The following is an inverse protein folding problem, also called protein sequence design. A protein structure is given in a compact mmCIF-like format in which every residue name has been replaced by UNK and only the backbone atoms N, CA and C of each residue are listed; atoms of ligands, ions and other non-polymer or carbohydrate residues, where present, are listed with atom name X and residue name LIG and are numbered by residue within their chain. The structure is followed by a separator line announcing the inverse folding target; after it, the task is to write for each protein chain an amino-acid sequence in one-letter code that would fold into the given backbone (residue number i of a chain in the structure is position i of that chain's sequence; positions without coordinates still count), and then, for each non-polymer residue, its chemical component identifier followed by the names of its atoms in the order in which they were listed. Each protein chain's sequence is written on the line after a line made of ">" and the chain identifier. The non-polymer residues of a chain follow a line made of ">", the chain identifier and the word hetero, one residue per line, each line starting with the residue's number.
data_IF_667007992894
#
_entry.id   IF_667007992894
#
_cell.length_a   1.000
_cell.length_b   1.000
_cell.length_c   1.000
_cell.angle_alpha   90.00
_cell.angle_beta   90.00
_cell.angle_gamma   90.00
#
_symmetry.space_group_name_H-M   'P 1'
#
loop_
_entity.id
_entity.type
_entity.pdbx_description
1 polymer ?
#
# COMPACT_ATOMS: atom_id res chain seq x y z
N UNK A 1 16.56 -0.05 -12.60
CA UNK A 1 15.85 0.55 -13.91
C UNK A 1 14.39 0.66 -12.79
N UNK A 2 13.87 1.70 -12.51
CA UNK A 2 12.53 1.81 -12.45
C UNK A 2 11.30 1.60 -12.99
N UNK A 3 10.45 0.87 -12.92
CA UNK A 3 9.08 0.24 -13.91
C UNK A 3 8.52 2.33 -13.88
N UNK A 4 7.69 2.57 -14.69
CA UNK A 4 7.40 3.63 -14.83
C UNK A 4 5.38 3.07 -14.32
N UNK A 5 5.22 1.95 -13.99
CA UNK A 5 4.31 1.54 -13.53
C UNK A 5 4.78 1.26 -12.00
N UNK A 6 3.66 1.74 -11.32
CA UNK A 6 3.97 1.37 -9.77
C UNK A 6 4.02 0.06 -9.11
N UNK A 7 5.22 -0.33 -8.09
CA UNK A 7 5.44 -1.22 -7.43
C UNK A 7 4.32 -1.71 -6.23
N UNK A 8 3.72 -2.89 -6.16
CA UNK A 8 2.51 -3.17 -5.26
C UNK A 8 3.18 -4.48 -5.10
N UNK A 9 3.48 -5.24 -3.61
CA UNK A 9 3.52 -6.12 -3.25
C UNK A 9 2.48 -6.54 -2.02
N UNK A 10 1.66 -7.35 -2.25
CA UNK A 10 0.65 -7.46 -1.40
C UNK A 10 0.76 -8.54 -0.23
N UNK A 11 1.88 -9.38 0.00
CA UNK A 11 2.53 -10.22 0.44
C UNK A 11 3.58 -10.57 1.43
N UNK A 12 4.02 -9.52 1.07
CA UNK A 12 5.47 -9.17 2.13
C UNK A 12 5.87 -9.74 3.23
N UNK A 13 6.20 -10.80 3.64
CA UNK A 13 5.92 -11.45 5.13
C UNK A 13 7.64 -11.29 5.52
N UNK A 14 7.45 -10.90 6.76
CA UNK A 14 8.60 -10.57 8.08
C UNK A 14 8.41 -11.38 9.17
N UNK A 15 9.60 -12.55 9.46
CA UNK A 15 8.89 -12.83 11.24
C UNK A 15 9.84 -12.16 11.89
N UNK A 16 9.63 -12.18 12.87
CA UNK A 16 9.61 -11.76 14.39
C UNK A 16 11.31 -11.65 14.37
N UNK A 17 12.46 -10.77 14.36
CA UNK A 17 13.65 -10.79 14.98
C UNK A 17 14.53 -10.90 12.97
N UNK A 18 13.90 -11.07 12.28
CA UNK A 18 13.78 -11.27 10.64
C UNK A 18 14.52 -9.87 9.83
N UNK A 19 15.23 -9.89 9.24
CA UNK A 19 15.53 -8.98 8.18
C UNK A 19 14.83 -9.41 6.44
N UNK A 20 14.01 -8.81 5.76
CA UNK A 20 13.72 -8.76 4.73
C UNK A 20 13.99 -7.82 3.15
N UNK A 21 14.83 -7.86 2.53
CA UNK A 21 14.81 -7.03 1.61
C UNK A 21 13.57 -7.14 0.71
N UNK A 22 13.70 -5.29 0.24
CA UNK A 22 12.27 -4.85 -0.19
C UNK A 22 13.12 -4.78 -1.41
N UNK A 23 12.44 -5.45 -2.10
CA UNK A 23 12.76 -5.96 -4.06
C UNK A 23 12.59 -4.01 -5.06
N UNK A 24 13.83 -4.03 -4.75
CA UNK A 24 13.67 -2.58 -6.19
C UNK A 24 14.19 -1.21 -5.40
N UNK A 25 14.32 -1.46 -3.92
CA UNK A 25 15.09 -0.78 -2.88
C UNK A 25 15.82 -1.16 -1.92
N UNK A 26 16.55 0.22 -1.60
CA UNK A 26 18.22 -0.03 -1.05
C UNK A 26 18.44 -0.22 0.49
N UNK A 27 17.10 -0.51 0.46
CA UNK A 27 16.52 -0.78 2.21
C UNK A 27 16.06 -2.33 2.35
N UNK A 28 16.09 -2.56 3.62
CA UNK A 28 15.07 -3.53 3.84
C UNK A 28 14.27 -3.32 5.17
N UNK A 29 13.11 -4.20 5.34
CA UNK A 29 12.58 -4.33 6.78
C UNK A 29 12.93 -5.04 7.78
N UNK A 30 13.23 -4.75 8.70
CA UNK A 30 13.32 -5.47 10.00
C UNK A 30 12.20 -5.85 11.28
N UNK A 31 11.37 -7.05 11.69
CA UNK A 31 10.05 -7.19 12.42
C UNK A 31 10.82 -7.23 13.68
N UNK A 32 10.75 -6.03 14.69
CA UNK A 32 11.15 -5.85 15.86
C UNK A 32 10.36 -6.68 16.71
N UNK A 33 8.97 -6.76 16.81
CA UNK A 33 7.95 -7.43 17.31
C UNK A 33 6.59 -7.28 16.51
N UNK A 34 5.92 -7.82 16.28
CA UNK A 34 4.53 -8.30 16.54
C UNK A 34 3.25 -8.34 17.53
N UNK A 35 2.56 -7.46 17.87
CA UNK A 35 1.60 -7.10 18.79
C UNK A 35 0.23 -6.93 18.58
N UNK A 36 -0.83 -7.89 19.05
CA UNK A 36 -2.26 -8.05 19.28
C UNK A 36 -2.80 -7.79 20.04
N UNK A 37 -3.57 -6.97 20.19
CA UNK A 37 -4.89 -6.70 21.22
C UNK A 37 -6.31 -7.00 20.60
N UNK A 38 -6.76 -7.58 21.95
CA UNK A 38 -8.12 -7.53 21.52
C UNK A 38 -9.15 -7.06 22.57
N UNK A 39 -10.31 -6.81 22.19
CA UNK A 39 -11.86 -6.57 23.59
C UNK A 39 -12.45 -7.29 24.25
N UNK A 40 -12.55 -7.67 25.39
CA UNK A 40 -13.40 -8.72 25.88
C UNK A 40 -14.17 -9.57 25.31
N UNK A 41 -15.18 -8.64 24.48
CA UNK A 41 -15.90 -9.48 22.88
C UNK A 41 -15.31 -10.30 22.17
N UNK A 42 -13.67 -10.25 22.22
CA UNK A 42 -13.08 -10.61 21.01
C UNK A 42 -12.63 -10.18 19.62
N UNK A 43 -13.02 -8.88 19.72
CA UNK A 43 -13.25 -7.69 18.51
C UNK A 43 -11.44 -7.54 18.78
N UNK A 44 -11.36 -7.45 17.61
CA UNK A 44 -9.46 -7.29 17.43
C UNK A 44 -9.50 -5.00 17.87
N UNK A 45 -9.04 -5.02 18.55
CA UNK A 45 -8.58 -3.68 19.07
C UNK A 45 -7.16 -2.81 18.47
N UNK A 46 -6.31 -3.73 18.25
CA UNK A 46 -4.44 -2.80 17.95
C UNK A 46 -4.14 -3.98 17.32
N UNK A 47 -3.43 -3.81 16.26
CA UNK A 47 -2.36 -4.82 16.07
C UNK A 47 -1.01 -3.90 15.34
N UNK A 48 -0.35 -4.58 16.04
CA UNK A 48 1.07 -2.92 16.45
C UNK A 48 2.80 -4.21 15.72
N UNK A 49 2.58 -3.92 14.40
CA UNK A 49 4.18 -3.77 14.37
C UNK A 49 5.14 -3.17 14.47
N UNK A 50 6.07 -3.67 15.52
CA UNK A 50 7.59 -2.92 15.82
C UNK A 50 8.33 -3.25 14.64
N UNK A 51 8.75 -2.01 13.67
CA UNK A 51 9.86 -2.22 12.39
C UNK A 51 10.46 -1.07 12.50
N UNK A 52 11.78 -1.95 12.03
CA UNK A 52 12.97 -1.15 11.84
C UNK A 52 13.41 -0.86 10.28
N UNK A 53 14.10 0.20 9.90
CA UNK A 53 14.40 -0.05 8.14
C UNK A 53 15.58 0.58 8.58
N UNK A 54 16.65 -0.61 7.55
CA UNK A 54 18.03 -0.78 7.44
C UNK A 54 18.36 -0.73 6.31
N UNK A 55 19.34 0.47 5.79
CA UNK A 55 19.65 0.66 4.99
C UNK A 55 21.20 0.61 5.03
N UNK A 56 22.15 0.14 3.85
CA UNK A 56 23.77 -0.36 3.63
C UNK A 56 23.81 -0.50 5.44
N UNK A 57 23.33 -1.51 5.80
CA UNK A 57 23.75 -2.15 6.76
C UNK A 57 23.61 -1.34 8.33
N UNK A 58 22.85 -0.24 8.35
CA UNK A 58 22.94 0.77 9.18
C UNK A 58 21.22 1.39 9.53
N UNK A 59 20.51 1.12 10.67
CA UNK A 59 19.63 1.35 11.33
C UNK A 59 19.20 3.22 10.89
N UNK A 60 18.41 3.08 9.79
CA UNK A 60 17.95 4.51 9.40
C UNK A 60 15.75 5.21 9.65
N UNK A 61 15.92 4.12 10.14
CA UNK A 61 14.05 4.63 11.22
C UNK A 61 13.47 3.23 11.86
N UNK A 62 13.30 3.43 13.10
CA UNK A 62 12.32 2.87 13.78
C UNK A 62 11.07 2.94 13.63
N UNK A 63 9.98 2.80 13.67
CA UNK A 63 8.44 2.87 13.43
C UNK A 63 7.39 2.40 13.98
N UNK A 64 6.20 2.40 14.12
CA UNK A 64 5.27 1.74 14.24
C UNK A 64 4.23 1.33 13.16
N UNK A 65 4.16 0.58 12.85
CA UNK A 65 2.84 0.52 11.74
C UNK A 65 1.68 -0.21 12.01
N UNK A 66 0.67 0.35 12.37
CA UNK A 66 -0.85 0.25 12.71
C UNK A 66 -1.27 0.14 11.56
N UNK A 67 -2.66 -0.73 11.71
CA UNK A 67 -3.73 -0.79 10.55
C UNK A 67 -4.26 0.58 10.39
N UNK A 68 -4.73 1.10 9.35
CA UNK A 68 -4.53 2.43 8.57
C UNK A 68 -4.02 3.11 8.99
N UNK A 69 -2.61 3.24 9.63
CA UNK A 69 -2.04 3.72 9.69
C UNK A 69 -0.38 3.81 9.09
N UNK A 70 -0.07 3.81 8.16
CA UNK A 70 0.87 3.34 7.31
C UNK A 70 1.91 3.94 7.66
N UNK A 71 3.48 3.38 7.40
CA UNK A 71 4.69 4.41 7.69
C UNK A 71 4.79 4.47 5.73
N UNK A 72 5.31 5.45 5.74
CA UNK A 72 5.93 5.57 4.56
C UNK A 72 7.27 6.30 4.62
N UNK A 73 8.39 5.88 4.20
CA UNK A 73 9.62 5.80 3.66
C UNK A 73 9.95 5.68 1.79
N UNK A 74 10.66 6.82 1.97
CA UNK A 74 10.89 7.21 0.56
C UNK A 74 10.14 6.78 -0.45
N UNK A 75 8.85 6.99 -0.76
CA UNK A 75 7.94 6.91 -1.57
C UNK A 75 6.77 5.81 -1.54
N UNK A 76 7.60 5.04 -0.62
CA UNK A 76 6.59 3.72 0.12
C UNK A 76 6.03 3.88 0.79
N UNK A 77 4.82 3.24 0.44
CA UNK A 77 3.69 2.97 1.71
C UNK A 77 4.17 1.49 2.17
N UNK A 78 4.02 1.51 3.78
CA UNK A 78 4.10 0.45 3.90
C UNK A 78 2.89 0.32 5.11
N UNK A 79 2.00 -0.95 4.34
CA UNK A 79 0.43 -0.89 5.33
C UNK A 79 0.63 -2.54 5.86
N UNK A 80 0.30 -2.41 7.52
CA UNK A 80 -0.04 -4.02 7.95
C UNK A 80 -1.03 -4.64 7.50
N UNK A 81 -0.99 -6.14 6.98
CA UNK A 81 -2.16 -6.16 6.37
C UNK A 81 -2.75 -7.47 6.93
N UNK A 82 -1.22 -8.64 6.93
CA UNK A 82 -1.93 -9.80 7.96
C UNK A 82 -0.56 -10.04 8.82
N UNK A 83 -1.34 -10.93 9.95
CA UNK A 83 0.01 -11.78 10.77
C UNK A 83 -0.38 -13.19 10.77
N UNK A 84 0.46 -13.78 11.62
CA UNK A 84 0.06 -15.25 12.13
C UNK A 84 1.47 -15.72 12.55
N UNK A 85 1.68 -17.29 13.59
CA UNK A 85 2.78 -17.37 13.90
C UNK A 85 3.79 -17.94 13.11
N UNK A 86 5.17 -17.95 14.06
CA UNK A 86 6.04 -18.96 13.09
C UNK A 86 7.39 -19.07 13.71
N UNK A 87 7.44 -20.23 13.11
CA UNK A 87 9.22 -20.61 13.86
C UNK A 87 9.95 -20.45 13.58
N UNK A 88 11.52 -19.67 13.95
CA UNK A 88 12.71 -19.77 14.00
C UNK A 88 13.18 -21.53 13.94
N UNK A 89 13.73 -21.73 12.44
CA UNK A 89 14.60 -23.16 12.39
C UNK A 89 15.60 -23.19 11.97
N UNK A 90 16.68 -23.98 12.67
CA UNK A 90 18.20 -24.19 11.93
C UNK A 90 17.89 -25.70 11.37
N UNK A 91 18.53 -25.89 10.49
CA UNK A 91 18.87 -26.99 9.79
C UNK A 91 20.33 -26.92 9.66
N UNK A 92 21.24 -28.21 10.47
CA UNK A 92 22.74 -27.99 10.08
C UNK A 92 23.28 -29.65 9.66
N UNK A 93 23.92 -29.66 8.86
CA UNK A 93 24.52 -31.09 8.40
C UNK A 93 25.15 -31.50 9.17
N UNK A 94 25.90 -33.39 8.92
CA UNK A 94 26.69 -33.65 10.21
C UNK A 94 27.87 -33.09 10.15
N UNK A 95 28.86 -32.32 9.72
CA UNK A 95 29.60 -31.35 10.26
C UNK A 95 29.14 -30.11 11.58
N UNK A 96 27.89 -29.82 11.68
CA UNK A 96 27.02 -28.27 12.76
C UNK A 96 27.07 -27.33 11.82
N UNK A 97 27.43 -27.38 10.56
CA UNK A 97 27.55 -26.07 9.58
C UNK A 97 25.59 -25.60 9.31
N UNK A 98 25.33 -25.09 9.38
CA UNK A 98 23.68 -24.73 8.95
C UNK A 98 23.63 -24.44 7.71
N UNK A 99 22.87 -25.60 6.67
CA UNK A 99 22.08 -25.82 5.70
C UNK A 99 20.91 -24.81 5.44
N UNK A 100 20.00 -24.68 6.78
CA UNK A 100 19.15 -23.76 6.78
C UNK A 100 19.12 -23.03 8.02
N UNK A 101 18.77 -21.72 7.66
CA UNK A 101 18.64 -20.98 8.88
C UNK A 101 18.08 -19.75 9.07
N UNK A 102 16.24 -20.36 9.15
CA UNK A 102 14.94 -19.01 8.77
C UNK A 102 14.09 -19.70 9.38
N UNK A 103 13.18 -18.68 9.27
CA UNK A 103 11.94 -18.57 9.94
C UNK A 103 10.78 -18.91 8.85
N UNK A 104 9.94 -19.85 9.28
CA UNK A 104 9.03 -21.03 8.64
C UNK A 104 7.89 -20.23 8.94
N UNK A 105 6.55 -19.60 8.40
CA UNK A 105 5.62 -19.09 8.81
C UNK A 105 4.38 -19.74 8.52
N UNK A 106 3.72 -19.79 9.48
CA UNK A 106 2.34 -20.97 9.55
C UNK A 106 1.47 -20.03 8.49
N UNK A 107 1.27 -20.16 7.05
CA UNK A 107 0.78 -19.53 6.18
C UNK A 107 -0.44 -20.50 5.22
N UNK A 108 0.10 -21.60 6.12
CA UNK A 108 -1.24 -22.93 5.45
C UNK A 108 -1.96 -23.47 6.38
N UNK A 109 -2.97 -24.42 6.14
CA UNK A 109 -4.18 -24.90 6.81
C UNK A 109 -4.30 -26.39 6.68
N UNK A 110 -4.08 -27.56 7.28
CA UNK A 110 -4.72 -28.60 7.27
C UNK A 110 -6.03 -29.06 7.62
N UNK A 111 -6.84 -29.90 7.17
CA UNK A 111 -8.08 -29.73 7.15
C UNK A 111 -8.63 -31.41 7.90
N UNK A 112 -8.71 -32.18 8.95
CA UNK A 112 -8.77 -33.26 9.12
C UNK A 112 -10.34 -33.74 10.49
N UNK A 113 -11.38 -33.67 9.56
CA UNK A 113 -12.60 -34.52 10.51
C UNK A 113 -12.89 -33.15 11.60
N UNK A 114 -13.16 -31.79 11.12
CA UNK A 114 -13.39 -30.87 11.76
C UNK A 114 -12.13 -29.97 12.34
N UNK A 115 -11.06 -31.05 12.72
CA UNK A 115 -9.59 -30.48 12.87
C UNK A 115 -8.61 -29.62 12.13
N UNK A 116 -8.23 -28.03 12.04
CA UNK A 116 -7.74 -27.48 11.37
C UNK A 116 -6.34 -26.93 12.47
N UNK A 117 -5.24 -27.78 11.39
CA UNK A 117 -3.61 -27.43 12.08
C UNK A 117 -3.00 -26.60 10.99
N UNK A 118 -2.83 -24.98 11.69
CA UNK A 118 -1.90 -24.26 10.78
C UNK A 118 -0.45 -24.96 10.75
N UNK A 119 -0.18 -24.83 9.34
CA UNK A 119 1.51 -25.64 8.95
C UNK A 119 2.04 -24.56 8.18
N UNK A 120 3.37 -24.70 8.14
CA UNK A 120 4.48 -24.09 6.98
C UNK A 120 5.11 -25.00 6.49
N UNK A 121 6.01 -24.56 5.37
CA UNK A 121 6.73 -25.78 4.58
C UNK A 121 8.12 -24.52 4.54
N UNK A 122 9.11 -25.37 3.50
CA UNK A 122 10.07 -25.18 3.74
C UNK A 122 11.14 -26.38 2.82
N UNK A 123 12.16 -26.75 1.99
CA UNK A 123 12.76 -27.32 1.10
C UNK A 123 14.04 -27.00 1.51
N UNK A 124 14.80 -28.65 1.40
CA UNK A 124 16.26 -28.61 1.32
C UNK A 124 16.39 -29.68 0.44
N UNK A 125 16.65 -29.05 -0.96
CA UNK A 125 16.46 -28.94 -2.30
C UNK A 125 17.99 -30.37 -2.61
N UNK A 126 18.81 -30.35 -2.16
CA UNK A 126 20.41 -31.05 -2.10
C UNK A 126 19.95 -32.05 -1.36
N UNK A 127 18.77 -32.24 -0.32
CA UNK A 127 18.91 -33.52 0.33
C UNK A 127 17.65 -34.20 -0.43
N UNK A 128 16.75 -33.42 -1.31
CA UNK A 128 15.77 -34.17 -1.85
C UNK A 128 14.57 -34.46 -1.11
N UNK A 129 14.38 -33.24 0.39
CA UNK A 129 13.21 -33.31 1.59
C UNK A 129 12.43 -31.98 1.09
N UNK A 130 11.35 -32.08 1.19
CA UNK A 130 10.31 -31.21 1.41
C UNK A 130 9.39 -31.57 2.92
N UNK A 131 10.11 -30.39 3.74
CA UNK A 131 9.41 -30.41 5.15
C UNK A 131 8.32 -29.54 5.17
N UNK A 132 7.55 -30.21 6.87
CA UNK A 132 5.91 -29.45 6.47
C UNK A 132 6.45 -29.22 8.37
N UNK A 133 6.03 -28.04 8.76
CA UNK A 133 6.21 -27.88 10.72
C UNK A 133 4.22 -27.52 11.12
N UNK A 134 3.73 -28.49 11.48
CA UNK A 134 2.61 -28.41 11.69
C UNK A 134 2.53 -27.84 13.40
N UNK A 135 1.56 -27.19 13.72
CA UNK A 135 1.40 -26.72 15.03
C UNK A 135 0.14 -27.61 14.89
N UNK A 136 -0.09 -27.83 16.95
CA UNK A 136 -1.45 -27.78 17.26
C UNK A 136 -2.29 -27.09 17.43
N UNK A 137 -3.99 -27.73 16.94
CA UNK A 137 -5.24 -26.72 16.69
C UNK A 137 -5.59 -26.36 17.81
N UNK A 138 -4.79 -26.48 18.97
CA UNK A 138 -5.24 -26.00 20.54
C UNK A 138 -5.44 -26.71 21.40
N UNK A 139 -5.91 -26.67 22.50
CA UNK A 139 -5.72 -27.32 23.74
C UNK A 139 -6.76 -28.52 23.69
N UNK A 140 -7.93 -28.51 22.69
CA UNK A 140 -8.40 -29.83 22.37
C UNK A 140 -7.63 -30.57 21.33
N UNK A 141 -6.86 -30.95 21.01
CA UNK A 141 -5.79 -30.84 19.82
C UNK A 141 -5.57 -32.83 20.42
N UNK A 142 -6.08 -33.93 19.54
CA UNK A 142 -6.09 -34.96 20.24
C UNK A 142 -4.89 -35.89 19.15
N UNK A 143 -4.07 -34.90 18.35
CA UNK A 143 -3.04 -35.85 17.70
C UNK A 143 -1.52 -34.90 17.99
N UNK A 144 -1.51 -33.23 18.66
CA UNK A 144 -0.54 -32.56 18.64
C UNK A 144 -0.89 -31.32 19.90
N UNK A 145 0.21 -32.23 21.18
CA UNK A 145 -0.34 -31.18 22.20
C UNK A 145 -0.37 -29.74 22.45
N UNK A 146 -1.12 -29.59 23.02
CA UNK A 146 -1.48 -27.39 23.13
C UNK A 146 0.22 -26.69 23.19
N UNK A 147 0.39 -26.43 21.77
CA UNK A 147 1.78 -25.35 21.96
C UNK A 147 3.40 -26.24 21.56
N UNK A 148 2.61 -27.73 21.19
CA UNK A 148 3.68 -28.41 20.24
C UNK A 148 3.79 -28.01 18.96
N UNK A 149 4.62 -29.01 18.28
CA UNK A 149 4.75 -28.63 17.24
C UNK A 149 4.90 -30.06 16.03
N UNK A 150 4.64 -30.67 15.08
CA UNK A 150 5.11 -32.10 14.62
C UNK A 150 5.90 -31.49 13.09
N UNK A 151 7.05 -31.73 13.61
CA UNK A 151 7.87 -31.82 11.61
C UNK A 151 7.72 -32.93 10.94
N UNK A 152 7.22 -32.70 9.68
CA UNK A 152 6.96 -34.04 8.72
C UNK A 152 8.22 -33.94 7.88
N UNK A 153 8.47 -35.13 7.10
CA UNK A 153 9.02 -35.17 5.95
C UNK A 153 8.86 -35.79 4.73
N UNK A 154 9.12 -35.37 3.42
CA UNK A 154 8.17 -35.55 2.38
C UNK A 154 9.24 -35.74 1.45
N UNK A 155 9.41 -36.78 0.50
CA UNK A 155 10.35 -36.73 -0.58
C UNK A 155 9.99 -35.32 -1.52
N UNK A 156 11.10 -34.68 -2.31
CA UNK A 156 10.32 -33.54 -2.73
C UNK A 156 10.05 -33.81 -4.54
N UNK A 157 10.24 -34.92 -5.00
CA UNK A 157 10.04 -35.28 -6.58
C UNK A 157 8.73 -35.87 -6.27
N UNK A 158 8.65 -36.94 -5.50
CA UNK A 158 7.56 -37.76 -5.47
C UNK A 158 6.02 -37.03 -4.47
N UNK A 159 6.64 -36.61 -3.20
CA UNK A 159 5.27 -36.10 -2.59
C UNK A 159 5.55 -36.62 -1.79
N UNK A 160 5.79 -38.35 -1.73
CA UNK A 160 5.25 -39.25 -0.93
C UNK A 160 5.99 -38.86 0.76
N UNK A 161 4.94 -39.59 1.42
CA UNK A 161 5.37 -38.96 3.25
C UNK A 161 6.34 -40.34 3.30
N UNK A 162 7.51 -39.47 4.23
CA UNK A 162 8.73 -40.54 4.72
C UNK A 162 8.75 -40.63 6.13
N UNK A 163 8.37 -39.54 6.86
CA UNK A 163 8.65 -40.06 8.69
C UNK A 163 7.94 -38.59 8.60
N UNK A 164 7.57 -38.68 10.41
CA UNK A 164 7.17 -37.78 11.32
C UNK A 164 7.56 -37.53 12.51
N UNK A 165 8.41 -36.79 13.17
CA UNK A 165 8.50 -36.50 14.60
C UNK A 165 8.08 -35.43 15.54
N UNK A 166 7.69 -35.17 16.60
CA UNK A 166 7.52 -34.24 17.72
C UNK A 166 8.72 -33.19 17.41
N UNK A 167 8.34 -31.92 17.55
CA UNK A 167 9.49 -30.80 17.13
C UNK A 167 9.53 -29.64 18.16
N UNK A 168 9.70 -30.13 19.09
CA UNK A 168 9.62 -29.30 20.70
C UNK A 168 10.76 -28.24 20.28
N UNK A 169 10.41 -26.80 20.58
CA UNK A 169 11.27 -25.96 21.15
C UNK A 169 13.18 -25.84 21.70
N UNK A 170 14.04 -26.29 21.31
CA UNK A 170 15.16 -26.36 21.43
C UNK A 170 15.59 -27.92 21.98
N UNK A 171 15.15 -28.92 21.50
CA UNK A 171 15.18 -30.17 21.06
C UNK A 171 15.25 -30.64 19.89
N UNK A 172 16.79 -30.80 18.92
CA UNK A 172 16.69 -31.35 18.10
C UNK A 172 16.29 -32.72 17.31
N UNK A 173 15.62 -32.41 16.26
CA UNK A 173 15.40 -33.77 15.55
C UNK A 173 16.72 -34.27 14.50
N UNK A 174 16.80 -35.25 14.64
CA UNK A 174 18.34 -36.37 13.77
C UNK A 174 17.71 -36.78 12.86
N UNK A 175 17.57 -36.39 11.50
CA UNK A 175 16.88 -37.06 10.36
C UNK A 175 17.63 -37.12 9.00
N UNK A 176 18.84 -38.51 8.30
CA UNK A 176 19.21 -38.34 7.29
C UNK A 176 20.22 -38.06 7.57
N UNK A 177 20.84 -37.67 8.64
CA UNK A 177 22.49 -37.31 8.91
C UNK A 177 22.15 -35.31 9.16
N UNK A 178 20.90 -35.45 9.02
CA UNK A 178 20.66 -33.60 9.77
C UNK A 178 20.03 -33.95 10.81
N UNK A 179 20.55 -32.09 11.29
CA UNK A 179 20.18 -31.84 12.71
C UNK A 179 19.06 -30.24 12.51
N UNK A 180 17.59 -30.83 12.98
CA UNK A 180 16.94 -30.18 12.85
C UNK A 180 16.42 -29.68 14.01
N UNK A 181 16.46 -27.99 14.16
CA UNK A 181 16.00 -27.48 15.49
C UNK A 181 15.04 -26.45 15.54
N UNK A 182 14.18 -25.85 16.05
CA UNK A 182 13.22 -25.17 16.65
C UNK A 182 13.78 -24.11 17.20
N UNK A 183 14.49 -23.08 17.29
CA UNK A 183 15.22 -22.30 17.80
C UNK A 183 13.98 -21.36 18.88
N UNK A 184 12.82 -20.71 18.51
CA UNK A 184 11.97 -20.17 19.47
C UNK A 184 10.42 -20.16 18.20
N UNK A 185 9.40 -19.66 19.07
CA UNK A 185 8.24 -19.71 18.26
C UNK A 185 8.21 -17.87 18.41
N UNK A 186 7.47 -17.75 17.37
CA UNK A 186 7.33 -15.72 17.75
C UNK A 186 6.23 -16.04 16.67
N UNK A 187 6.01 -14.67 16.14
CA UNK A 187 5.13 -14.34 15.36
C UNK A 187 5.51 -13.73 13.94
N UNK A 188 4.86 -13.54 12.80
CA UNK A 188 5.42 -12.47 11.50
C UNK A 188 4.10 -11.75 11.61
N UNK A 189 4.30 -10.66 10.65
CA UNK A 189 3.81 -9.78 9.89
C UNK A 189 4.27 -9.84 8.79
N UNK A 190 2.87 -9.80 8.17
CA UNK A 190 2.38 -9.69 6.42
C UNK A 190 2.08 -7.99 5.97
N UNK A 191 2.71 -7.53 5.14
CA UNK A 191 2.58 -6.59 5.23
C UNK A 191 2.46 -6.03 3.35
N UNK A 192 1.86 -5.29 2.97
CA UNK A 192 1.45 -4.62 1.55
C UNK A 192 1.98 -3.69 1.55
N UNK A 193 2.96 -3.52 0.52
CA UNK A 193 3.64 -2.65 -0.02
C UNK A 193 3.44 -1.84 -1.15
N UNK A 194 3.54 -0.31 -1.13
CA UNK A 194 3.03 -0.01 -2.25
C UNK A 194 3.85 1.43 -2.80
N UNK A 195 4.07 2.07 -3.93
CA UNK A 195 4.58 3.20 -4.45
C UNK A 195 3.32 3.51 -5.56
N UNK A 196 3.10 4.59 -5.08
CA UNK A 196 2.21 5.42 -6.25
C UNK A 196 3.04 6.79 -6.78
N UNK A 197 3.54 6.65 -7.56
CA UNK A 197 4.28 8.17 -8.30
C UNK A 197 3.08 8.96 -9.24
N UNK A 198 2.23 8.34 -9.64
CA UNK A 198 1.32 8.69 -10.62
C UNK A 198 0.50 10.22 -9.63
N UNK A 199 0.75 9.95 -8.08
CA UNK A 199 0.04 10.90 -7.27
C UNK A 199 0.30 12.46 -7.75
N UNK A 200 1.46 13.09 -8.15
CA UNK A 200 1.99 13.70 -8.31
C UNK A 200 1.75 14.30 -9.74
N UNK A 201 1.18 13.62 -11.01
CA UNK A 201 0.22 13.73 -12.14
C UNK A 201 -0.92 14.51 -11.38
N UNK A 202 -1.74 13.71 -10.59
CA UNK A 202 -3.06 13.72 -10.40
C UNK A 202 -2.89 15.14 -9.72
N UNK A 203 -2.09 15.66 -8.86
CA UNK A 203 -1.91 16.95 -8.39
C UNK A 203 -1.92 18.18 -9.44
N UNK A 204 -1.19 17.89 -10.84
CA UNK A 204 -0.61 18.48 -11.21
C UNK A 204 -2.18 19.03 -12.33
N UNK A 205 -2.39 17.77 -12.66
CA UNK A 205 -4.18 17.94 -13.45
C UNK A 205 -5.12 18.68 -12.77
N UNK A 206 -5.28 18.42 -11.10
CA UNK A 206 -6.17 18.83 -10.10
C UNK A 206 -6.07 20.60 -9.99
N UNK A 207 -4.22 21.01 -10.14
CA UNK A 207 -4.30 22.24 -9.99
C UNK A 207 -4.36 23.08 -11.31
N UNK A 208 -4.43 22.69 -12.66
CA UNK A 208 -4.25 23.11 -13.89
C UNK A 208 -5.85 23.04 -13.85
N UNK A 209 -6.79 22.52 -13.25
CA UNK A 209 -8.09 22.52 -13.56
C UNK A 209 -8.84 23.42 -12.68
N UNK A 210 -8.30 23.39 -11.43
CA UNK A 210 -8.45 24.52 -10.54
C UNK A 210 -8.38 26.31 -10.84
N UNK A 211 -6.67 25.79 -11.93
CA UNK A 211 -6.42 26.98 -12.10
C UNK A 211 -7.74 27.65 -13.48
N UNK A 212 -7.99 26.86 -14.42
CA UNK A 212 -8.94 26.91 -15.66
C UNK A 212 -10.22 27.60 -14.82
N UNK A 213 -10.71 26.84 -14.39
CA UNK A 213 -11.88 27.50 -13.41
C UNK A 213 -11.91 28.83 -12.82
N UNK A 214 -10.68 28.92 -12.31
CA UNK A 214 -10.92 30.11 -11.33
C UNK A 214 -10.61 31.29 -12.73
N UNK A 215 -9.91 30.67 -13.66
CA UNK A 215 -9.78 32.00 -15.09
C UNK A 215 -11.23 32.47 -15.60
N UNK A 216 -11.55 31.38 -15.86
CA UNK A 216 -13.39 31.08 -16.19
C UNK A 216 -14.19 32.14 -15.45
N UNK A 217 -14.38 31.78 -14.05
CA UNK A 217 -14.69 32.87 -12.89
C UNK A 217 -14.35 34.62 -12.77
N UNK A 218 -13.00 34.55 -13.21
CA UNK A 218 -12.39 35.94 -12.66
C UNK A 218 -12.17 36.60 -14.27
N UNK A 219 -12.15 36.33 -15.08
CA UNK A 219 -12.33 36.88 -16.33
C UNK A 219 -13.50 36.25 -17.01
N UNK A 220 -14.38 37.00 -16.82
CA UNK A 220 -15.93 37.03 -17.62
C UNK A 220 -15.48 36.98 -19.14
N UNK A 221 -16.10 36.16 -19.64
CA UNK A 221 -15.97 36.65 -21.31
C UNK A 221 -16.88 37.97 -21.48
N UNK A 222 -16.31 39.12 -22.02
CA UNK A 222 -17.07 40.51 -22.29
C UNK A 222 -16.92 40.47 -23.63
N UNK A 223 -18.51 40.37 -23.96
CA UNK A 223 -18.73 40.81 -25.73
C UNK A 223 -19.57 41.80 -25.72
N UNK A 224 -18.61 42.78 -26.95
CA UNK A 224 -19.17 44.23 -27.05
C UNK A 224 -19.52 43.53 -28.67
N UNK A 225 -20.93 43.75 -28.87
CA UNK A 225 -22.00 43.56 -30.57
C UNK A 225 -22.17 45.31 -30.75
N UNK A 226 -21.27 45.90 -31.93
CA UNK A 226 -21.85 47.00 -32.54
C UNK A 226 -22.58 46.79 -34.10
N UNK A 227 -23.68 47.21 -34.32
CA UNK A 227 -24.63 47.17 -35.65
C UNK A 227 -24.48 48.36 -35.82
N UNK A 228 -24.59 48.81 -37.17
CA UNK A 228 -24.24 49.87 -37.87
C UNK A 228 -25.35 49.91 -39.00
N UNK A 229 -26.17 50.75 -38.75
CA UNK A 229 -27.19 50.70 -39.79
C UNK A 229 -27.58 52.19 -40.76
N UNK A 230 -27.45 52.27 -42.03
CA UNK A 230 -27.45 53.42 -42.68
C UNK A 230 -29.03 53.90 -42.83
N UNK A 231 -28.77 55.31 -42.18
CA UNK A 231 -30.08 56.04 -42.66
C UNK A 231 -30.07 56.93 -42.98
N UNK A 232 -30.90 57.75 -43.27
CA UNK A 232 -31.20 58.71 -44.66
C UNK A 232 -30.59 59.76 -44.36
N UNK A 233 -30.04 60.73 -43.36
CA UNK A 233 -29.47 61.60 -42.96
C UNK A 233 -27.81 61.13 -42.41
N UNK A 234 -26.81 60.01 -42.45
CA UNK A 234 -26.43 59.44 -41.73
C UNK A 234 -26.49 57.96 -41.50
N UNK A 235 -24.70 57.75 -41.22
CA UNK A 235 -24.82 56.27 -40.23
C UNK A 235 -25.46 56.41 -38.77
N UNK A 236 -26.34 54.94 -38.13
CA UNK A 236 -26.97 54.96 -36.91
C UNK A 236 -25.96 53.87 -36.36
N UNK A 237 -25.80 54.10 -35.50
CA UNK A 237 -25.20 52.84 -34.39
C UNK A 237 -25.87 52.32 -33.22
N UNK A 238 -25.77 50.82 -33.03
CA UNK A 238 -26.24 50.53 -31.95
C UNK A 238 -25.20 49.58 -30.88
N UNK A 239 -25.00 49.28 -30.07
CA UNK A 239 -24.54 49.01 -29.19
C UNK A 239 -24.68 47.59 -28.49
N UNK A 240 -24.42 46.57 -28.08
CA UNK A 240 -25.20 45.74 -26.92
C UNK A 240 -23.54 45.21 -26.45
N UNK A 241 -24.16 45.45 -24.99
CA UNK A 241 -23.16 44.10 -23.99
C UNK A 241 -23.48 43.17 -23.23
N UNK A 242 -23.05 41.92 -23.47
CA UNK A 242 -22.93 40.99 -22.87
C UNK A 242 -22.27 40.88 -21.58
N UNK A 243 -22.36 40.78 -20.49
CA UNK A 243 -21.77 40.66 -19.30
C UNK A 243 -22.19 41.51 -17.98
N UNK A 244 -21.05 41.52 -16.98
CA UNK A 244 -21.84 42.50 -15.76
C UNK A 244 -21.19 43.85 -16.20
N UNK A 245 -22.56 44.51 -15.57
CA UNK A 245 -22.64 46.45 -16.26
C UNK A 245 -21.47 47.07 -15.56
N UNK A 246 -21.06 46.53 -14.41
CA UNK A 246 -20.53 47.66 -13.24
C UNK A 246 -19.14 47.57 -13.44
N UNK A 247 -18.84 46.67 -14.50
CA UNK A 247 -17.04 46.72 -14.51
C UNK A 247 -16.58 47.17 -15.97
N UNK A 248 -17.39 48.27 -16.90
CA UNK A 248 -17.74 48.67 -17.79
C UNK A 248 -18.05 49.97 -18.30
N UNK A 249 -18.60 50.89 -17.36
CA UNK A 249 -18.91 51.63 -17.53
C UNK A 249 -18.09 53.03 -18.36
N UNK A 250 -16.91 52.62 -17.16
CA UNK A 250 -16.15 53.78 -17.81
C UNK A 250 -16.14 53.72 -19.02
N UNK A 251 -15.54 52.18 -19.99
CA UNK A 251 -14.86 52.21 -20.74
C UNK A 251 -15.95 52.46 -21.92
N UNK A 252 -17.63 52.34 -21.67
CA UNK A 252 -18.82 52.43 -22.46
C UNK A 252 -18.80 53.86 -22.75
N UNK A 253 -18.41 54.89 -21.60
CA UNK A 253 -18.49 56.07 -21.36
C UNK A 253 -17.60 56.54 -22.30
N UNK A 254 -16.39 56.23 -22.23
CA UNK A 254 -15.15 56.60 -23.55
C UNK A 254 -15.31 56.35 -24.79
N UNK A 255 -16.07 55.11 -25.03
CA UNK A 255 -16.67 54.64 -26.54
C UNK A 255 -18.03 55.87 -26.84
N UNK A 256 -18.64 55.94 -25.99
CA UNK A 256 -19.83 57.03 -26.46
C UNK A 256 -19.54 58.13 -26.78
N UNK A 257 -18.28 59.00 -25.90
CA UNK A 257 -17.96 59.79 -26.08
C UNK A 257 -16.93 60.38 -27.24
N UNK A 258 -16.10 59.32 -27.94
CA UNK A 258 -15.38 59.24 -29.06
C UNK A 258 -16.32 59.09 -29.98
N UNK A 259 -17.45 58.50 -29.71
CA UNK A 259 -18.28 57.90 -30.80
C UNK A 259 -19.43 59.22 -31.05
N UNK A 260 -19.75 60.13 -29.90
CA UNK A 260 -20.37 61.53 -30.16
C UNK A 260 -20.06 63.02 -30.57
N UNK A 261 -18.15 62.87 -31.26
CA UNK A 261 -18.04 63.57 -32.40
C UNK A 261 -18.93 63.05 -33.40
N UNK A 262 -19.69 62.57 -33.41
CA UNK A 262 -21.10 62.57 -34.64
C UNK A 262 -22.45 62.07 -34.15
N UNK A 263 -23.37 63.13 -34.43
CA UNK A 263 -24.82 63.27 -33.81
C UNK A 263 -25.13 61.62 -33.42
N UNK A 264 -25.94 61.54 -32.22
CA UNK A 264 -25.95 60.40 -31.27
C UNK A 264 -27.53 60.42 -31.37
N UNK A 265 -28.37 60.18 -31.49
CA UNK A 265 -30.10 59.67 -30.83
C UNK A 265 -29.84 58.44 -30.19
N UNK A 266 -30.33 58.49 -28.77
CA UNK A 266 -30.37 57.19 -27.77
C UNK A 266 -31.39 56.52 -27.36
N UNK A 267 -31.97 55.85 -28.21
CA UNK A 267 -33.12 54.77 -28.08
C UNK A 267 -32.62 53.61 -26.84
N UNK A 268 -33.61 53.76 -25.55
CA UNK A 268 -32.97 53.17 -24.33
C UNK A 268 -34.63 51.92 -24.73
N UNK A 269 -34.25 50.77 -25.11
CA UNK A 269 -35.29 49.39 -24.25
C UNK A 269 -34.71 48.88 -23.15
N UNK A 270 -35.87 48.78 -22.52
CA UNK A 270 -35.58 47.35 -21.49
C UNK A 270 -35.85 46.51 -21.67
N UNK A 271 -35.31 45.32 -21.98
CA UNK A 271 -35.83 44.24 -21.81
C UNK A 271 -36.03 43.68 -20.15
N UNK A 272 -37.50 43.50 -20.22
CA UNK A 272 -38.35 42.43 -19.61
C UNK A 272 -37.89 41.39 -19.58
N UNK A 273 -37.16 40.39 -18.47
CA UNK A 273 -37.20 39.10 -18.31
C UNK A 273 -36.93 37.68 -18.78
#
# INVERSE_FOLDING_TARGET
>A
MGSYFGYSDDSFIVAENQTRAITGYSFSLHLDSFEDEYWPDGSPKDFRSQITIIENGLVVKEALVRVNHPLEYKGLKIFQSFYGPAVAVTVKDIDGNPIFQDSVVFDGSLSDQGIVWPFGTFTLGDNNLFCAIISSAGPSDPLIPAGELRLEFYDMDSVEFLDSFPFAVGTPVEYQGLSFSADYLGQFSGFQLKEDPGLVLIWIAFALLMAGLFLVFYFPHRQIIISIQPGQTGSSYSYAFLGKKSLASDEIQSLTETLNGVDVETHERKSQK
#
